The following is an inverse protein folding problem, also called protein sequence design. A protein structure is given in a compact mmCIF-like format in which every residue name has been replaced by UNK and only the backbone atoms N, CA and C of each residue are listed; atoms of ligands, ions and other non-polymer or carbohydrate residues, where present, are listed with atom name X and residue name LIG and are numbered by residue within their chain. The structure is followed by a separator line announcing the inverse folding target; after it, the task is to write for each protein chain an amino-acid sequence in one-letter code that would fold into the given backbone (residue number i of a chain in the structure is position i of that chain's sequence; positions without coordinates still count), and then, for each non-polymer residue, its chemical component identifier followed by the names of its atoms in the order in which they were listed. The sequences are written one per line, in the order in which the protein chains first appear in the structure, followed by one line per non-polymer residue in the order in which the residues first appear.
data_IF_892939709962
#
_entry.id   IF_892939709962
#
_cell.length_a   1.000
_cell.length_b   1.000
_cell.length_c   1.000
_cell.angle_alpha   90.00
_cell.angle_beta   90.00
_cell.angle_gamma   90.00
#
_symmetry.space_group_name_H-M   'P 1'
#
loop_
_entity.id
_entity.type
_entity.pdbx_description
1 polymer ?
#
# COMPACT_ATOMS: atom_id res chain seq x y z
N UNK A 1 -13.84 -21.44 32.24
CA UNK A 1 -14.59 -22.14 31.90
C UNK A 1 -15.16 -23.25 32.75
N UNK A 2 -15.40 -22.36 34.14
CA UNK A 2 -15.76 -23.09 35.53
C UNK A 2 -16.44 -22.22 36.56
N UNK A 3 -17.05 -21.77 35.69
CA UNK A 3 -18.12 -20.70 36.91
C UNK A 3 -19.20 -20.93 36.22
N UNK A 4 -20.48 -21.94 35.62
CA UNK A 4 -21.15 -22.17 35.76
C UNK A 4 -22.21 -22.84 36.62
N UNK A 5 -22.49 -22.39 37.65
CA UNK A 5 -22.88 -23.23 38.84
C UNK A 5 -24.36 -24.11 38.86
N UNK A 6 -24.82 -24.44 37.22
CA UNK A 6 -25.84 -25.37 37.25
C UNK A 6 -25.60 -26.35 36.28
N UNK A 7 -25.37 -27.43 36.22
CA UNK A 7 -25.08 -28.39 35.49
C UNK A 7 -26.70 -28.69 34.54
N UNK A 8 -28.31 -28.22 34.78
CA UNK A 8 -29.38 -28.65 34.66
C UNK A 8 -29.55 -27.43 33.42
N UNK A 9 -29.19 -26.15 34.12
CA UNK A 9 -29.57 -24.85 32.67
C UNK A 9 -28.16 -25.23 31.43
N UNK A 10 -27.89 -25.84 31.74
CA UNK A 10 -26.50 -26.62 30.47
C UNK A 10 -26.85 -26.79 29.72
N UNK A 11 -28.05 -28.35 29.91
CA UNK A 11 -28.29 -29.28 29.30
C UNK A 11 -29.80 -28.55 28.42
N UNK A 12 -29.93 -27.84 29.21
CA UNK A 12 -31.17 -27.36 28.34
C UNK A 12 -30.52 -26.08 27.06
N UNK A 13 -29.63 -26.13 27.46
CA UNK A 13 -29.14 -24.79 26.54
C UNK A 13 -28.46 -25.48 25.44
N UNK A 14 -27.46 -26.55 25.61
CA UNK A 14 -27.41 -27.82 24.57
C UNK A 14 -28.32 -28.61 23.85
N UNK A 15 -29.43 -28.88 24.39
CA UNK A 15 -30.69 -29.57 23.79
C UNK A 15 -30.93 -28.17 22.91
N UNK A 16 -30.98 -27.10 23.15
CA UNK A 16 -31.81 -26.32 22.52
C UNK A 16 -31.02 -25.87 20.91
N UNK A 17 -29.44 -25.99 21.24
CA UNK A 17 -27.98 -25.75 20.64
C UNK A 17 -28.09 -26.84 19.35
N UNK A 18 -28.64 -28.38 20.15
CA UNK A 18 -28.59 -29.51 18.78
C UNK A 18 -29.85 -28.93 18.16
N UNK A 19 -30.93 -29.10 17.94
CA UNK A 19 -32.11 -29.01 17.98
C UNK A 19 -32.88 -27.45 16.99
N UNK A 20 -31.91 -26.64 17.41
CA UNK A 20 -31.76 -25.27 17.20
C UNK A 20 -33.50 -24.78 16.77
N UNK A 21 -34.10 -25.22 18.36
CA UNK A 21 -35.85 -25.21 17.99
C UNK A 21 -35.80 -24.55 19.71
N UNK A 22 -36.90 -23.50 19.80
CA UNK A 22 -36.96 -23.16 20.85
C UNK A 22 -37.70 -23.99 22.12
N UNK A 23 -37.44 -23.87 23.05
CA UNK A 23 -37.49 -24.82 24.00
C UNK A 23 -38.29 -23.71 25.31
N UNK A 24 -40.01 -24.29 25.43
CA UNK A 24 -40.78 -24.01 26.54
C UNK A 24 -40.93 -24.50 27.85
N UNK A 25 -40.66 -24.88 28.40
CA UNK A 25 -40.99 -25.84 29.74
C UNK A 25 -41.67 -25.18 30.85
N UNK A 26 -43.15 -25.49 31.10
CA UNK A 26 -44.10 -24.62 31.66
C UNK A 26 -43.92 -25.01 33.25
N UNK A 27 -43.37 -25.89 33.29
CA UNK A 27 -43.26 -26.99 34.95
C UNK A 27 -42.02 -27.64 34.54
N UNK A 28 -40.82 -27.35 35.39
CA UNK A 28 -39.96 -28.38 35.06
C UNK A 28 -39.60 -29.74 35.73
N UNK A 29 -40.65 -29.65 36.85
CA UNK A 29 -40.79 -31.11 37.42
C UNK A 29 -41.65 -32.15 36.80
N UNK A 30 -42.10 -31.23 35.88
CA UNK A 30 -43.74 -32.28 35.26
C UNK A 30 -42.91 -32.50 33.69
N UNK A 31 -41.96 -32.22 33.09
CA UNK A 31 -41.28 -32.64 32.17
C UNK A 31 -40.86 -34.00 31.39
N UNK A 32 -41.53 -34.73 31.18
CA UNK A 32 -40.86 -36.07 30.23
C UNK A 32 -39.72 -35.97 29.65
N UNK A 33 -39.61 -35.26 29.11
CA UNK A 33 -38.46 -35.16 27.84
C UNK A 33 -36.61 -35.16 28.79
N UNK A 34 -36.83 -34.76 29.84
CA UNK A 34 -35.57 -35.01 30.94
C UNK A 34 -36.03 -35.18 31.84
N UNK A 35 -35.82 -36.59 31.93
CA UNK A 35 -35.92 -37.42 33.46
C UNK A 35 -35.52 -37.34 34.64
N UNK A 36 -34.47 -36.58 34.18
CA UNK A 36 -32.87 -36.35 35.27
C UNK A 36 -33.12 -35.88 36.17
N UNK A 37 -33.77 -34.88 35.60
CA UNK A 37 -34.42 -33.54 36.92
C UNK A 37 -35.10 -34.38 38.28
N UNK A 38 -35.69 -35.18 37.59
CA UNK A 38 -36.42 -36.11 39.22
C UNK A 38 -35.33 -36.81 39.97
N UNK A 39 -34.30 -37.16 39.83
CA UNK A 39 -33.38 -37.71 40.59
C UNK A 39 -32.50 -37.36 41.53
N UNK A 40 -33.00 -35.45 41.21
CA UNK A 40 -31.79 -34.88 41.99
C UNK A 40 -32.49 -33.65 42.21
N UNK A 41 -33.98 -34.51 42.62
CA UNK A 41 -34.96 -32.82 43.11
C UNK A 41 -34.75 -32.82 44.68
N UNK A 42 -33.85 -32.88 45.67
CA UNK A 42 -33.40 -32.61 46.80
C UNK A 42 -33.00 -30.89 46.40
N UNK A 43 -32.03 -30.75 45.71
CA UNK A 43 -31.28 -29.18 45.60
C UNK A 43 -31.22 -28.50 44.80
N UNK A 44 -32.49 -29.03 43.71
CA UNK A 44 -32.46 -28.04 42.06
C UNK A 44 -33.83 -27.37 41.87
N UNK A 45 -34.73 -28.47 42.74
CA UNK A 45 -36.38 -28.19 41.96
C UNK A 45 -36.48 -27.11 43.00
N UNK A 46 -35.58 -26.26 44.15
CA UNK A 46 -35.65 -25.05 44.77
C UNK A 46 -35.86 -23.50 43.82
N UNK A 47 -35.65 -23.79 42.77
CA UNK A 47 -34.76 -22.61 42.35
C UNK A 47 -35.49 -22.26 40.83
N UNK A 48 -35.55 -23.62 39.81
CA UNK A 48 -36.07 -23.12 38.58
C UNK A 48 -37.37 -24.34 38.36
N UNK A 49 -38.53 -23.02 38.02
CA UNK A 49 -40.23 -24.05 38.18
C UNK A 49 -40.51 -23.71 36.75
N UNK A 50 -39.80 -22.44 36.36
CA UNK A 50 -40.16 -22.10 34.71
C UNK A 50 -39.51 -21.72 33.98
N UNK A 51 -39.63 -22.37 32.28
CA UNK A 51 -38.32 -22.02 31.53
C UNK A 51 -38.85 -21.74 29.92
N UNK A 52 -37.57 -20.65 29.31
CA UNK A 52 -37.95 -20.30 28.13
C UNK A 52 -36.87 -20.33 27.88
N UNK A 53 -36.31 -20.91 26.65
CA UNK A 53 -34.70 -21.24 25.96
C UNK A 53 -35.38 -21.42 24.39
N UNK A 54 -34.35 -19.85 23.75
CA UNK A 54 -34.26 -19.86 22.43
C UNK A 54 -32.79 -19.81 21.90
N UNK A 55 -32.81 -20.33 20.61
CA UNK A 55 -31.21 -20.36 20.36
C UNK A 55 -30.75 -18.96 19.74
N UNK A 56 -29.81 -18.33 20.00
CA UNK A 56 -29.59 -17.21 19.44
C UNK A 56 -28.57 -17.47 18.18
N UNK A 57 -29.22 -17.46 16.71
CA UNK A 57 -28.37 -17.80 15.34
C UNK A 57 -28.23 -16.51 14.89
N UNK A 58 -26.91 -16.95 13.39
CA UNK A 58 -25.75 -16.05 13.10
C UNK A 58 -26.88 -16.20 11.91
N UNK A 59 -26.92 -14.76 11.05
CA UNK A 59 -28.27 -14.63 10.19
C UNK A 59 -27.55 -15.07 8.93
N UNK A 60 -26.34 -15.04 8.36
CA UNK A 60 -25.74 -15.75 7.07
C UNK A 60 -25.70 -17.40 6.97
N UNK A 61 -25.22 -18.04 8.43
CA UNK A 61 -25.36 -19.80 8.06
C UNK A 61 -25.95 -20.69 8.95
N UNK A 62 -27.22 -19.72 9.14
CA UNK A 62 -28.08 -20.23 10.16
C UNK A 62 -27.19 -21.00 11.26
N UNK A 63 -26.03 -20.98 12.31
CA UNK A 63 -25.36 -21.57 12.81
C UNK A 63 -25.86 -20.96 14.17
N UNK A 64 -26.11 -22.02 15.09
CA UNK A 64 -26.41 -21.35 16.76
C UNK A 64 -24.44 -20.91 17.41
N UNK A 65 -25.05 -19.59 17.54
CA UNK A 65 -23.34 -18.97 18.12
C UNK A 65 -24.07 -18.63 19.99
N UNK A 66 -25.39 -18.38 20.00
CA UNK A 66 -25.52 -18.68 21.48
C UNK A 66 -26.87 -19.20 21.99
N UNK A 67 -27.51 -19.41 23.13
CA UNK A 67 -28.50 -19.14 24.19
C UNK A 67 -29.03 -18.32 24.62
N UNK A 68 -30.14 -17.88 24.78
CA UNK A 68 -31.02 -16.98 25.36
C UNK A 68 -32.05 -17.92 26.26
N UNK A 69 -32.02 -17.75 27.72
CA UNK A 69 -32.64 -18.33 28.56
C UNK A 69 -33.41 -17.74 29.90
N UNK A 70 -34.67 -17.77 29.85
CA UNK A 70 -35.81 -17.10 30.49
C UNK A 70 -36.16 -18.06 31.80
N UNK A 71 -36.14 -18.08 33.24
CA UNK A 71 -36.19 -18.89 34.36
C UNK A 71 -37.19 -17.86 35.27
N UNK A 72 -38.27 -18.85 35.59
CA UNK A 72 -39.35 -18.40 36.08
C UNK A 72 -39.93 -16.51 36.03
N UNK A 73 -40.50 -16.85 34.96
CA UNK A 73 -41.55 -15.91 34.92
C UNK A 73 -42.46 -15.69 36.29
N UNK A 74 -42.32 -14.32 36.56
CA UNK A 74 -42.84 -13.36 37.43
C UNK A 74 -44.16 -13.06 37.07
N UNK A 75 -45.46 -13.00 38.35
CA UNK A 75 -46.50 -12.45 37.95
C UNK A 75 -46.47 -11.22 38.75
N UNK A 76 -46.55 -9.91 38.11
CA UNK A 76 -46.29 -8.57 38.95
C UNK A 76 -47.02 -8.32 39.91
N UNK A 77 -48.41 -8.60 40.81
CA UNK A 77 -49.10 -8.77 41.90
C UNK A 77 -48.72 -9.66 42.66
N UNK A 78 -48.74 -10.96 42.60
CA UNK A 78 -48.53 -12.07 43.42
C UNK A 78 -47.59 -12.62 43.87
N UNK A 79 -46.15 -12.49 42.86
CA UNK A 79 -44.97 -12.84 43.37
C UNK A 79 -44.84 -14.59 42.82
N UNK A 80 -45.89 -14.61 42.53
CA UNK A 80 -45.92 -16.39 41.85
C UNK A 80 -45.06 -16.39 40.38
N UNK A 81 -44.65 -17.74 40.20
CA UNK A 81 -44.13 -17.93 39.25
C UNK A 81 -45.27 -18.92 38.37
N UNK A 82 -45.29 -18.42 36.67
CA UNK A 82 -46.33 -18.82 35.97
C UNK A 82 -45.20 -19.32 34.63
N UNK A 83 -45.86 -20.17 34.08
CA UNK A 83 -45.42 -20.66 32.85
C UNK A 83 -45.66 -19.54 31.49
N UNK A 84 -44.20 -19.67 30.92
CA UNK A 84 -43.99 -18.51 29.62
C UNK A 84 -45.17 -19.02 28.66
N UNK A 85 -46.52 -17.91 27.90
CA UNK A 85 -46.97 -18.28 27.07
C UNK A 85 -46.43 -17.76 25.47
N UNK A 86 -47.67 -18.12 24.44
CA UNK A 86 -46.87 -17.80 23.21
C UNK A 86 -46.53 -16.23 23.06
N UNK A 87 -47.04 -15.19 23.16
CA UNK A 87 -46.43 -14.03 23.34
C UNK A 87 -45.01 -13.61 23.71
N UNK A 88 -44.68 -14.28 25.14
CA UNK A 88 -43.65 -14.33 25.42
C UNK A 88 -42.56 -15.44 24.04
N UNK A 89 -43.04 -16.43 23.80
CA UNK A 89 -42.36 -17.22 22.95
C UNK A 89 -41.37 -16.09 21.48
N UNK A 90 -42.87 -15.48 21.06
CA UNK A 90 -42.57 -14.64 19.78
C UNK A 90 -41.78 -13.00 20.38
N UNK A 91 -41.90 -12.92 21.24
CA UNK A 91 -41.34 -11.58 21.97
C UNK A 91 -39.38 -11.97 22.25
N UNK A 92 -39.18 -13.28 22.66
CA UNK A 92 -38.08 -13.79 22.76
C UNK A 92 -37.17 -14.67 21.58
N UNK A 93 -37.75 -14.62 20.61
CA UNK A 93 -37.82 -15.01 19.15
C UNK A 93 -37.41 -13.73 18.19
N UNK A 94 -38.14 -12.49 18.58
CA UNK A 94 -37.43 -11.39 17.81
C UNK A 94 -36.55 -10.92 18.45
N UNK A 95 -36.36 -10.94 20.07
CA UNK A 95 -35.28 -10.46 20.85
C UNK A 95 -33.91 -11.37 20.76
N UNK A 96 -33.73 -12.32 20.22
CA UNK A 96 -32.55 -12.75 20.26
C UNK A 96 -31.75 -13.23 18.43
N UNK A 97 -33.25 -12.56 17.82
CA UNK A 97 -32.88 -11.88 16.39
C UNK A 97 -31.68 -10.98 16.38
N UNK A 98 -32.08 -9.97 17.07
CA UNK A 98 -31.25 -8.74 17.90
C UNK A 98 -29.89 -8.84 18.18
N UNK A 99 -29.87 -10.10 19.28
CA UNK A 99 -28.97 -10.40 19.99
C UNK A 99 -27.85 -11.27 19.48
N UNK A 100 -28.16 -11.84 18.02
CA UNK A 100 -27.46 -12.90 17.06
C UNK A 100 -26.77 -11.57 16.14
N UNK A 101 -27.94 -10.56 15.96
CA UNK A 101 -26.91 -9.40 14.61
C UNK A 101 -26.05 -9.03 15.72
N UNK A 102 -26.23 -8.56 16.96
CA UNK A 102 -25.52 -7.40 17.96
C UNK A 102 -24.40 -8.47 18.09
N UNK A 103 -24.73 -9.22 18.15
CA UNK A 103 -23.04 -10.53 18.77
C UNK A 103 -22.40 -10.48 17.47
N UNK A 104 -22.68 -10.95 16.20
CA UNK A 104 -22.03 -10.97 15.15
C UNK A 104 -21.13 -9.65 14.36
N UNK A 105 -21.80 -8.41 14.59
CA UNK A 105 -21.30 -6.92 14.57
C UNK A 105 -20.50 -7.09 15.01
N UNK A 106 -20.62 -6.66 16.61
CA UNK A 106 -19.70 -6.78 17.80
C UNK A 106 -18.51 -7.93 17.21
N UNK A 107 -18.07 -9.06 17.00
CA UNK A 107 -17.31 -10.23 16.80
C UNK A 107 -16.67 -9.75 15.31
N UNK A 108 -17.33 -9.36 14.55
CA UNK A 108 -16.52 -9.05 13.15
C UNK A 108 -16.25 -7.77 13.40
N UNK A 109 -16.58 -6.87 13.92
CA UNK A 109 -15.51 -5.15 14.37
C UNK A 109 -14.50 -5.81 14.95
N UNK A 110 -14.23 -6.33 16.00
CA UNK A 110 -13.36 -7.09 16.81
C UNK A 110 -12.65 -8.06 15.87
N UNK A 111 -12.48 -8.65 15.41
CA UNK A 111 -12.05 -9.24 14.43
C UNK A 111 -11.13 -8.24 13.74
N UNK A 112 -11.71 -7.26 12.67
CA UNK A 112 -10.97 -6.08 12.12
C UNK A 112 -10.30 -5.31 13.01
N UNK A 113 -10.60 -5.00 13.82
CA UNK A 113 -9.68 -3.87 15.11
C UNK A 113 -8.33 -5.10 15.39
N UNK A 114 -8.52 -6.28 15.78
CA UNK A 114 -7.18 -7.40 15.64
C UNK A 114 -6.55 -7.39 14.36
N UNK A 115 -6.99 -7.26 13.64
CA UNK A 115 -6.52 -7.99 12.29
C UNK A 115 -5.46 -6.48 11.61
N UNK A 116 -6.57 -5.35 11.91
CA UNK A 116 -5.65 -3.61 12.07
C UNK A 116 -4.45 -3.28 13.13
N UNK A 117 -4.68 -4.55 14.58
CA UNK A 117 -3.61 -4.00 15.14
C UNK A 117 -2.27 -4.70 14.95
N UNK A 118 -2.43 -6.38 14.02
CA UNK A 118 -1.67 -7.18 13.34
C UNK A 118 -0.83 -6.24 12.44
N UNK A 119 -1.45 -5.53 11.86
CA UNK A 119 -1.54 -5.24 10.52
C UNK A 119 -0.60 -3.68 10.70
N UNK A 120 -0.58 -3.16 11.62
CA UNK A 120 0.30 -2.13 12.37
C UNK A 120 1.47 -2.49 12.95
N UNK A 121 1.21 -3.47 13.81
CA UNK A 121 2.94 -4.10 14.02
C UNK A 121 3.92 -4.70 12.93
N UNK A 122 2.77 -5.16 12.34
CA UNK A 122 3.59 -6.07 10.68
C UNK A 122 4.61 -4.76 10.19
N UNK A 123 3.69 -3.72 10.12
CA UNK A 123 4.73 -2.24 9.37
C UNK A 123 5.52 -1.66 9.88
N UNK A 124 5.50 -1.73 11.35
CA UNK A 124 6.30 -1.28 12.19
C UNK A 124 7.52 -1.83 12.11
N UNK A 125 7.28 -3.36 12.03
CA UNK A 125 8.43 -4.20 11.69
C UNK A 125 9.45 -4.12 10.52
N UNK A 126 8.36 -3.72 9.36
CA UNK A 126 8.77 -3.65 7.92
C UNK A 126 9.46 -2.69 8.09
N UNK A 127 9.66 -1.08 8.57
CA UNK A 127 9.73 0.25 8.61
C UNK A 127 10.77 -0.12 9.11
N UNK A 128 10.99 -0.83 10.21
CA UNK A 128 12.52 -0.82 11.02
C UNK A 128 13.40 -1.45 9.61
N UNK A 129 13.42 -2.82 9.18
CA UNK A 129 14.22 -3.12 8.51
C UNK A 129 14.32 -2.76 6.61
N UNK A 130 13.27 -1.41 6.84
CA UNK A 130 13.32 -0.77 5.44
C UNK A 130 14.05 0.58 5.45
N UNK A 131 14.38 1.31 7.23
CA UNK A 131 15.09 2.27 7.75
C UNK A 131 16.02 1.83 7.16
N UNK A 132 17.52 2.76 6.89
CA UNK A 132 19.17 3.04 7.04
C UNK A 132 19.43 2.91 8.77
N UNK A 133 20.29 2.15 8.95
CA UNK A 133 21.28 2.18 9.84
C UNK A 133 21.39 3.09 10.69
N UNK A 134 21.65 3.33 12.06
CA UNK A 134 22.30 4.90 12.48
C UNK A 134 23.77 4.65 12.09
N UNK A 135 24.44 3.80 12.33
CA UNK A 135 26.01 3.99 11.59
C UNK A 135 26.04 4.32 10.31
N UNK A 136 25.52 4.01 9.55
CA UNK A 136 25.54 4.41 8.21
C UNK A 136 24.94 5.99 7.82
N UNK A 137 23.42 6.10 9.07
CA UNK A 137 23.34 7.67 8.36
C UNK A 137 24.27 8.37 9.52
N UNK A 138 25.13 8.06 10.20
CA UNK A 138 26.00 8.72 10.52
C UNK A 138 27.31 8.96 10.07
N UNK A 139 27.77 8.08 9.52
CA UNK A 139 28.68 8.31 8.64
C UNK A 139 28.64 8.84 7.06
N UNK A 140 27.43 8.77 6.61
CA UNK A 140 27.04 10.13 5.72
C UNK A 140 26.81 11.15 5.91
N UNK A 141 26.18 11.55 7.25
CA UNK A 141 26.08 12.95 7.89
C UNK A 141 27.23 13.53 8.08
N UNK A 142 28.25 12.92 8.59
CA UNK A 142 29.60 13.73 9.23
C UNK A 142 30.30 13.75 7.65
N UNK A 143 30.33 12.70 6.45
CA UNK A 143 30.85 13.55 5.32
C UNK A 143 30.16 14.84 4.70
N UNK A 144 29.11 14.40 4.70
CA UNK A 144 28.08 15.59 4.08
C UNK A 144 28.45 16.85 4.98
N UNK A 145 28.51 16.82 5.60
CA UNK A 145 28.91 17.78 6.98
C UNK A 145 30.00 18.52 5.98
N UNK A 146 31.45 17.72 5.79
CA UNK A 146 32.70 18.10 5.66
C UNK A 146 32.75 18.46 4.34
N UNK A 147 32.24 17.57 3.37
CA UNK A 147 32.54 17.85 2.02
C UNK A 147 31.42 17.14 1.31
N UNK A 148 30.21 17.95 0.94
CA UNK A 148 29.08 17.99 0.05
C UNK A 148 30.15 18.20 -1.39
N UNK A 149 30.22 17.74 -2.53
CA UNK A 149 30.91 18.38 -3.84
C UNK A 149 29.92 19.54 -4.32
N UNK A 150 30.80 20.37 -5.01
CA UNK A 150 29.72 21.30 -5.91
C UNK A 150 28.45 20.74 -6.66
N UNK A 151 27.40 21.01 -7.47
CA UNK A 151 27.00 20.75 -8.33
C UNK A 151 27.97 20.12 -9.70
N UNK A 152 28.59 21.65 -9.33
CA UNK A 152 29.27 21.82 -10.59
C UNK A 152 30.49 20.62 -11.28
N UNK A 153 31.09 20.30 -9.86
CA UNK A 153 32.46 19.66 -9.44
C UNK A 153 31.47 18.10 -9.35
N UNK A 154 30.28 18.05 -9.40
CA UNK A 154 29.95 16.72 -9.89
C UNK A 154 28.97 16.60 -11.22
N UNK A 155 29.06 17.37 -11.73
CA UNK A 155 28.06 17.64 -13.34
C UNK A 155 26.52 17.56 -13.20
N UNK A 156 26.26 17.50 -12.27
CA UNK A 156 24.86 16.88 -11.89
C UNK A 156 23.52 18.58 -12.38
N UNK A 157 24.41 18.84 -13.41
CA UNK A 157 23.57 20.35 -14.06
C UNK A 157 23.25 19.48 -15.97
N UNK A 158 24.53 18.73 -16.29
CA UNK A 158 24.70 18.15 -17.45
C UNK A 158 24.07 17.22 -17.43
N UNK A 159 23.17 17.25 -19.08
CA UNK A 159 22.34 16.09 -19.21
C UNK A 159 23.58 14.63 -19.70
N UNK A 160 24.55 15.36 -20.33
CA UNK A 160 25.41 13.88 -20.20
C UNK A 160 26.23 13.41 -19.04
N UNK A 161 25.49 14.03 -18.40
CA UNK A 161 25.73 12.87 -16.85
C UNK A 161 25.93 11.43 -16.86
N UNK A 162 26.93 10.62 -16.06
CA UNK A 162 26.81 9.37 -16.17
C UNK A 162 27.49 8.89 -14.51
N UNK A 163 26.58 8.00 -14.30
CA UNK A 163 27.03 7.59 -12.80
C UNK A 163 27.44 6.39 -12.92
N UNK A 164 28.55 5.84 -13.74
CA UNK A 164 28.89 4.29 -13.56
C UNK A 164 30.66 4.60 -13.23
N UNK A 165 31.10 5.77 -13.11
CA UNK A 165 32.23 5.75 -12.19
C UNK A 165 31.90 5.99 -11.01
N UNK A 166 31.08 6.48 -10.11
CA UNK A 166 30.47 7.09 -9.16
C UNK A 166 29.88 5.64 -8.16
N UNK A 167 30.53 5.30 -7.02
CA UNK A 167 30.24 4.70 -6.00
C UNK A 167 28.87 5.02 -5.38
N UNK A 168 28.06 3.78 -4.83
CA UNK A 168 26.65 4.06 -4.03
C UNK A 168 26.72 5.19 -3.39
N UNK A 169 27.79 5.60 -2.43
CA UNK A 169 27.74 6.45 -1.40
C UNK A 169 27.96 7.64 -2.40
N UNK A 170 28.67 7.83 -3.34
CA UNK A 170 28.86 9.39 -3.97
C UNK A 170 27.35 9.78 -4.67
N UNK A 171 26.64 8.79 -4.80
CA UNK A 171 25.30 9.01 -5.65
C UNK A 171 24.44 9.39 -4.45
N UNK A 172 24.41 9.17 -3.07
CA UNK A 172 23.82 9.68 -2.24
C UNK A 172 24.17 11.09 -1.36
N UNK A 173 25.58 11.14 -1.83
CA UNK A 173 25.89 12.89 -1.65
C UNK A 173 25.70 13.49 -2.66
N UNK A 174 25.42 13.25 -4.09
CA UNK A 174 25.09 14.18 -5.18
C UNK A 174 23.38 14.17 -4.85
N UNK A 175 22.42 13.24 -4.03
CA UNK A 175 21.52 13.76 -3.92
C UNK A 175 20.90 14.47 -3.05
N UNK A 176 22.14 14.53 -1.92
CA UNK A 176 21.90 15.92 -0.62
C UNK A 176 22.18 17.00 -1.15
N UNK A 177 23.25 17.25 -2.41
CA UNK A 177 23.68 18.51 -2.94
C UNK A 177 22.34 18.72 -3.79
N UNK A 178 21.51 17.61 -4.71
CA UNK A 178 20.34 18.23 -5.41
C UNK A 178 19.12 19.17 -4.87
N UNK A 179 18.95 18.34 -3.02
CA UNK A 179 18.22 18.97 -2.21
C UNK A 179 18.81 21.06 -1.73
N UNK A 180 20.11 20.57 -1.60
CA UNK A 180 20.57 21.79 -1.25
C UNK A 180 20.66 22.71 -2.24
N UNK A 181 21.11 22.55 -3.60
CA UNK A 181 21.23 23.50 -4.41
C UNK A 181 19.47 23.70 -4.92
N UNK A 182 18.38 23.39 -4.67
CA UNK A 182 17.38 23.29 -5.25
C UNK A 182 16.54 24.31 -4.22
N UNK A 183 17.49 24.64 -2.96
CA UNK A 183 17.25 25.14 -1.71
C UNK A 183 15.99 24.90 -0.85
N UNK A 184 15.78 23.37 -0.98
CA UNK A 184 14.47 22.57 -0.36
C UNK A 184 14.87 22.28 1.48
N UNK A 185 16.32 22.02 1.30
CA UNK A 185 16.59 21.86 3.04
C UNK A 185 16.36 23.27 3.66
N UNK A 186 16.88 24.52 2.83
CA UNK A 186 16.63 25.69 3.82
C UNK A 186 15.12 25.96 3.94
N UNK A 187 14.22 25.74 2.71
CA UNK A 187 12.81 26.74 2.37
C UNK A 187 11.65 25.32 3.49
N UNK A 188 12.27 24.55 3.41
CA UNK A 188 11.35 23.31 4.27
C UNK A 188 12.02 23.06 5.57
N UNK A 189 13.07 24.04 6.19
CA UNK A 189 13.93 23.37 7.53
C UNK A 189 14.51 21.80 7.90
N UNK A 190 14.89 21.61 6.49
CA UNK A 190 14.67 19.70 6.96
C UNK A 190 15.85 19.82 7.33
N UNK A 191 15.95 18.95 8.96
CA UNK A 191 16.74 18.36 9.81
C UNK A 191 18.05 17.80 8.60
N UNK A 192 19.08 18.06 8.43
CA UNK A 192 20.42 16.88 8.06
C UNK A 192 20.57 15.75 8.24
N UNK A 193 20.01 15.04 9.40
CA UNK A 193 20.38 13.79 9.83
C UNK A 193 18.87 13.10 9.25
N UNK A 194 17.98 13.94 9.46
CA UNK A 194 16.63 13.35 8.66
C UNK A 194 16.54 12.70 7.28
N UNK A 195 17.19 13.77 7.15
CA UNK A 195 17.38 14.17 4.62
C UNK A 195 18.72 13.17 4.49
N UNK A 196 19.47 12.57 5.65
CA UNK A 196 20.41 11.56 4.92
C UNK A 196 19.85 9.94 5.37
N UNK A 197 19.21 10.05 6.57
CA UNK A 197 18.40 8.91 6.74
C UNK A 197 17.71 8.23 5.66
N UNK A 198 16.39 9.45 5.20
CA UNK A 198 15.51 9.14 4.33
C UNK A 198 16.17 8.56 3.26
N UNK A 199 17.11 9.37 2.75
CA UNK A 199 17.93 9.10 1.18
C UNK A 199 18.30 7.64 1.59
N UNK A 200 19.43 7.36 2.34
CA UNK A 200 19.47 6.26 2.49
C UNK A 200 18.81 4.73 2.85
N UNK A 201 17.24 5.09 3.59
CA UNK A 201 16.03 4.31 3.41
C UNK A 201 15.85 3.94 2.21
N UNK A 202 15.81 4.95 1.36
CA UNK A 202 14.85 4.82 -0.07
C UNK A 202 15.90 4.10 -0.83
N UNK A 203 17.15 4.48 -0.60
CA UNK A 203 18.18 3.83 -1.92
C UNK A 203 18.51 2.12 -1.39
N UNK A 204 18.09 1.75 0.44
CA UNK A 204 18.00 0.54 0.52
C UNK A 204 16.77 0.33 0.12
N UNK A 205 16.06 0.34 -0.12
CA UNK A 205 14.97 -0.06 -0.64
C UNK A 205 14.67 -0.57 -2.03
N UNK A 206 16.09 0.05 -2.73
CA UNK A 206 15.87 -0.22 -3.78
C UNK A 206 16.61 -2.03 -4.19
N UNK A 207 16.04 -2.81 -4.50
CA UNK A 207 16.84 -4.05 -5.14
C UNK A 207 17.85 -4.50 -5.90
N UNK A 208 18.89 -5.05 -4.72
CA UNK A 208 19.64 -4.90 -5.93
C UNK A 208 19.79 -6.30 -6.97
N UNK A 209 18.71 -7.14 -6.90
CA UNK A 209 19.11 -8.39 -7.86
C UNK A 209 18.25 -7.92 -9.35
N UNK A 210 17.87 -6.83 -9.20
CA UNK A 210 17.27 -5.88 -10.25
C UNK A 210 18.53 -5.48 -11.18
N UNK A 211 17.95 -5.43 -12.42
CA UNK A 211 18.94 -5.35 -13.55
C UNK A 211 19.03 -4.42 -13.77
N UNK A 212 18.21 -3.41 -14.00
CA UNK A 212 17.80 -2.16 -14.12
C UNK A 212 16.93 -1.31 -13.41
N UNK A 213 15.90 -1.37 -12.99
CA UNK A 213 15.34 -0.73 -12.16
C UNK A 213 15.44 -0.83 -10.66
N UNK A 214 16.77 -0.21 -10.64
CA UNK A 214 17.44 -0.46 -9.19
C UNK A 214 17.81 1.40 -8.74
N UNK A 215 18.43 1.27 -8.21
CA UNK A 215 18.96 3.02 -7.28
C UNK A 215 19.30 3.51 -8.34
N UNK A 216 20.12 3.20 -9.14
CA UNK A 216 20.73 3.93 -9.95
C UNK A 216 20.05 4.79 -11.54
N UNK A 217 18.67 3.63 -11.39
CA UNK A 217 17.72 4.26 -12.53
C UNK A 217 17.39 5.51 -11.91
N UNK A 218 16.76 5.54 -10.33
CA UNK A 218 16.23 6.49 -9.56
C UNK A 218 17.03 7.58 -9.33
N UNK A 219 18.28 7.41 -9.34
CA UNK A 219 19.49 8.28 -9.05
C UNK A 219 19.13 9.04 -10.05
N UNK A 220 19.77 8.96 -11.12
CA UNK A 220 19.49 9.21 -12.73
C UNK A 220 18.25 10.13 -12.93
N UNK A 221 17.11 9.21 -12.86
CA UNK A 221 15.45 9.76 -12.83
C UNK A 221 15.50 11.35 -12.16
N UNK A 222 16.24 11.53 -11.10
CA UNK A 222 16.19 12.18 -10.08
C UNK A 222 17.02 13.64 -10.80
N UNK A 223 18.60 12.99 -10.95
CA UNK A 223 19.77 13.90 -11.55
C UNK A 223 19.04 14.87 -12.88
N UNK A 224 18.26 13.99 -14.08
CA UNK A 224 17.82 14.51 -15.14
C UNK A 224 16.35 15.98 -14.95
N UNK A 225 15.98 15.16 -13.63
CA UNK A 225 15.03 16.03 -13.22
C UNK A 225 15.15 17.62 -12.46
N UNK A 226 16.92 17.17 -11.77
CA UNK A 226 17.48 18.60 -11.23
C UNK A 226 17.87 19.18 -12.30
N UNK A 227 18.70 18.39 -13.50
CA UNK A 227 19.03 19.06 -14.80
C UNK A 227 17.92 19.97 -15.45
N UNK A 228 16.81 19.35 -15.61
CA UNK A 228 15.80 20.23 -16.18
C UNK A 228 15.42 21.14 -15.53
N UNK A 229 15.12 21.32 -14.14
CA UNK A 229 14.95 22.52 -13.36
C UNK A 229 15.76 23.74 -13.02
N UNK A 230 17.22 23.00 -13.14
CA UNK A 230 18.48 23.97 -12.91
C UNK A 230 18.43 24.29 -14.68
N UNK A 231 19.28 23.53 -15.40
CA UNK A 231 19.84 23.79 -16.47
C UNK A 231 18.62 24.61 -18.03
N UNK A 232 17.56 23.42 -17.63
CA UNK A 232 16.29 23.66 -18.47
C UNK A 232 15.24 24.59 -18.23
N UNK A 233 15.70 25.77 -17.00
CA UNK A 233 15.01 26.84 -16.59
C UNK A 233 14.03 26.56 -15.93
N UNK A 234 13.30 25.41 -15.87
CA UNK A 234 11.60 24.86 -15.35
C UNK A 234 11.35 25.30 -13.90
N UNK A 235 12.34 25.59 -12.57
CA UNK A 235 12.28 25.77 -11.55
C UNK A 235 11.66 27.04 -11.36
N UNK A 236 11.82 27.86 -11.95
CA UNK A 236 11.28 28.88 -12.29
C UNK A 236 9.97 29.41 -11.99
N UNK A 237 8.92 28.59 -13.03
CA UNK A 237 7.45 28.09 -13.57
C UNK A 237 6.65 27.32 -12.33
N UNK A 238 7.49 26.48 -11.48
CA UNK A 238 7.41 25.72 -10.53
C UNK A 238 7.23 26.39 -8.99
N UNK A 239 6.55 25.80 -8.32
CA UNK A 239 6.24 26.05 -6.92
C UNK A 239 7.49 25.31 -5.68
N UNK A 240 8.07 26.10 -4.74
CA UNK A 240 8.49 24.91 -4.33
C UNK A 240 8.64 23.87 -3.75
N UNK A 241 7.13 24.16 -3.19
CA UNK A 241 6.55 22.53 -2.93
C UNK A 241 6.54 21.40 -4.51
N UNK A 242 6.27 22.10 -5.53
CA UNK A 242 5.76 20.89 -6.92
C UNK A 242 7.65 20.86 -7.16
N UNK A 243 8.74 21.50 -6.71
CA UNK A 243 10.03 20.85 -7.17
C UNK A 243 10.38 19.74 -5.62
N UNK A 244 9.82 20.10 -4.70
CA UNK A 244 10.27 19.12 -3.77
C UNK A 244 9.45 17.53 -4.33
N UNK A 245 8.03 17.71 -3.98
CA UNK A 245 7.15 16.49 -4.85
C UNK A 245 7.82 15.53 -5.95
N UNK A 246 8.52 16.62 -6.97
CA UNK A 246 9.02 16.00 -8.03
C UNK A 246 10.51 15.01 -7.57
N UNK A 247 11.08 15.94 -6.68
CA UNK A 247 12.43 15.46 -6.51
C UNK A 247 12.28 14.18 -5.69
N UNK A 248 11.24 14.12 -4.52
CA UNK A 248 11.33 12.82 -4.02
C UNK A 248 10.34 11.92 -5.17
N UNK A 249 9.44 12.56 -5.44
CA UNK A 249 9.02 11.20 -6.67
C UNK A 249 10.10 11.00 -7.69
N UNK A 250 10.60 11.38 -8.26
CA UNK A 250 11.85 10.59 -8.63
C UNK A 250 12.64 9.59 -8.48
N UNK A 251 12.80 10.04 -7.13
CA UNK A 251 13.83 8.68 -6.32
C UNK A 251 13.05 7.82 -5.78
N UNK A 252 11.73 8.02 -5.62
CA UNK A 252 10.75 7.00 -5.57
C UNK A 252 9.90 6.10 -5.88
N UNK A 253 10.16 6.19 -7.61
CA UNK A 253 8.89 5.93 -8.30
C UNK A 253 9.20 4.51 -8.64
N UNK A 254 10.10 3.65 -8.32
CA UNK A 254 10.20 2.76 -8.58
C UNK A 254 10.44 1.72 -7.21
N UNK A 255 10.40 1.78 -6.03
CA UNK A 255 10.37 1.52 -4.69
C UNK A 255 9.95 0.11 -5.23
N UNK A 256 10.75 -0.83 -4.76
CA UNK A 256 10.88 -2.20 -4.11
C UNK A 256 10.43 -2.75 -5.97
N UNK A 257 10.70 -2.14 -6.67
CA UNK A 257 10.66 -2.68 -8.06
C UNK A 257 10.95 -4.15 -8.42
N UNK A 258 10.31 -5.21 -8.85
CA UNK A 258 10.59 -6.71 -8.40
C UNK A 258 11.28 -7.30 -9.76
N UNK A 259 11.46 -6.69 -10.76
CA UNK A 259 11.91 -6.98 -12.23
C UNK A 259 10.84 -7.57 -13.04
N UNK A 260 9.74 -7.21 -13.28
CA UNK A 260 8.45 -7.97 -13.67
C UNK A 260 7.48 -6.30 -13.92
N UNK A 261 6.91 -6.71 -15.27
CA UNK A 261 5.91 -5.85 -15.65
C UNK A 261 4.71 -5.83 -14.76
N UNK A 262 3.60 -4.74 -15.05
CA UNK A 262 2.13 -4.74 -14.50
C UNK A 262 1.40 -5.99 -15.38
N UNK A 263 1.65 -6.48 -16.34
CA UNK A 263 1.32 -7.35 -16.96
C UNK A 263 1.70 -8.88 -16.41
N UNK A 264 2.84 -8.84 -15.80
CA UNK A 264 3.22 -9.91 -15.64
C UNK A 264 2.46 -10.31 -13.96
N UNK A 265 1.93 -9.41 -13.61
CA UNK A 265 1.61 -9.29 -11.66
C UNK A 265 -0.08 -10.20 -11.92
N UNK A 266 -0.91 -9.13 -12.94
CA UNK A 266 -2.13 -9.61 -13.24
C UNK A 266 -2.09 -11.04 -13.69
N UNK A 267 -1.65 -11.77 -14.66
CA UNK A 267 -1.63 -13.04 -14.79
C UNK A 267 -0.66 -14.31 -13.93
N UNK A 268 -0.34 -13.93 -12.96
CA UNK A 268 0.16 -14.73 -12.11
C UNK A 268 -0.46 -14.47 -10.76
N UNK A 269 -1.81 -13.95 -10.84
CA UNK A 269 -2.37 -13.85 -9.52
C UNK A 269 -1.48 -13.73 -8.49
N UNK A 270 -0.81 -12.32 -8.36
CA UNK A 270 0.05 -12.06 -7.56
C UNK A 270 -1.03 -10.87 -6.48
N UNK A 271 -0.92 -10.88 -4.91
CA UNK A 271 -1.38 -10.02 -4.34
C UNK A 271 -1.58 -8.43 -4.11
N UNK A 272 -0.72 -8.17 -5.40
CA UNK A 272 -0.80 -6.65 -5.41
C UNK A 272 -1.63 -6.08 -6.37
N UNK A 273 -2.04 -7.47 -7.57
CA UNK A 273 -3.47 -7.20 -8.35
C UNK A 273 -4.56 -7.57 -7.68
N UNK A 274 -4.80 -7.93 -6.43
CA UNK A 274 -5.99 -7.56 -6.26
C UNK A 274 -5.88 -6.74 -5.12
N UNK A 275 -5.10 -6.06 -4.86
CA UNK A 275 -5.05 -4.62 -4.23
C UNK A 275 -5.40 -3.68 -5.20
N UNK A 276 -4.42 -3.82 -6.00
CA UNK A 276 -4.87 -2.55 -6.88
C UNK A 276 -5.42 -3.05 -8.70
N UNK A 277 -6.26 -2.22 -9.20
CA UNK A 277 -6.94 -2.77 -10.87
C UNK A 277 -6.15 -1.69 -11.62
N UNK A 278 -5.21 -0.67 -11.85
CA UNK A 278 -5.15 -0.43 -12.76
C UNK A 278 -3.63 0.42 -12.09
N UNK A 279 -2.67 0.49 -12.63
CA UNK A 279 -0.56 0.95 -12.46
C UNK A 279 -0.58 0.57 -11.06
N UNK A 280 -0.29 -0.62 -11.25
CA UNK A 280 -0.40 -1.72 -9.85
C UNK A 280 0.85 -1.33 -9.54
N UNK A 281 1.70 -1.54 -9.82
CA UNK A 281 3.16 -1.32 -9.65
C UNK A 281 3.29 0.19 -8.86
N UNK A 282 2.97 1.42 -9.83
CA UNK A 282 2.97 2.58 -9.60
C UNK A 282 2.56 2.93 -8.36
N UNK A 283 1.20 2.21 -7.93
CA UNK A 283 0.80 2.20 -6.54
C UNK A 283 1.16 1.78 -5.39
N UNK A 284 2.13 0.42 -5.39
CA UNK A 284 2.60 -0.39 -4.62
C UNK A 284 4.08 1.14 -4.30
N UNK A 285 5.04 1.70 -5.38
CA UNK A 285 5.90 2.25 -5.39
C UNK A 285 5.55 3.72 -4.55
N UNK A 286 4.30 4.16 -4.80
CA UNK A 286 3.34 4.92 -4.26
C UNK A 286 3.56 4.99 -2.15
N UNK A 287 3.03 3.59 -2.09
CA UNK A 287 2.94 3.34 -0.59
C UNK A 287 4.42 2.60 -0.04
N UNK A 288 5.35 2.17 -0.70
CA UNK A 288 6.58 2.14 0.09
C UNK A 288 7.60 3.70 -0.07
N UNK A 289 7.32 4.43 -0.61
CA UNK A 289 7.56 6.19 -0.60
C UNK A 289 6.94 6.44 0.55
N UNK A 290 5.88 6.23 0.84
CA UNK A 290 4.87 6.74 2.03
C UNK A 290 4.73 6.26 3.31
N UNK A 291 5.48 5.01 3.16
CA UNK A 291 5.64 4.10 4.40
C UNK A 291 6.93 4.39 5.11
N UNK A 292 8.14 5.01 4.28
CA UNK A 292 9.19 5.59 4.21
C UNK A 292 9.24 6.61 5.09
N UNK A 293 8.33 7.62 4.45
CA UNK A 293 8.18 9.03 4.61
C UNK A 293 7.49 8.82 6.09
N UNK A 294 6.69 8.35 6.38
CA UNK A 294 6.00 8.08 8.02
C UNK A 294 7.32 7.45 8.72
N UNK A 295 8.24 7.02 8.51
CA UNK A 295 9.32 5.97 9.54
C UNK A 295 9.91 6.67 9.97
N UNK A 296 9.99 6.75 11.43
CA UNK A 296 10.78 7.24 12.04
C UNK A 296 12.07 7.81 12.29
N UNK A 297 12.28 8.76 12.25
CA UNK A 297 13.83 9.44 11.46
C UNK A 297 13.68 9.58 10.59
N UNK A 298 13.11 9.19 9.32
CA UNK A 298 12.90 9.48 7.46
C UNK A 298 11.81 10.46 7.35
N UNK A 299 11.27 11.19 8.55
CA UNK A 299 10.46 12.28 8.14
C UNK A 299 10.82 13.99 7.42
N UNK A 300 11.04 13.65 6.19
CA UNK A 300 11.65 14.87 5.89
C UNK A 300 10.54 15.97 5.61
N UNK A 301 9.35 15.21 5.36
CA UNK A 301 8.33 16.82 5.75
C UNK A 301 7.80 16.82 6.64
N UNK A 302 8.31 17.17 7.82
CA UNK A 302 7.64 17.10 9.24
C UNK A 302 7.35 18.43 9.72
N UNK A 303 7.99 19.39 9.05
CA UNK A 303 7.96 20.51 9.30
C UNK A 303 6.95 21.60 8.02
N UNK A 304 6.11 21.10 7.30
CA UNK A 304 4.90 20.99 6.61
C UNK A 304 3.97 21.22 7.95
N UNK A 305 2.56 22.11 7.15
CA UNK A 305 1.50 22.23 7.58
C UNK A 305 1.13 20.81 7.27
N UNK A 306 -0.34 21.15 7.44
CA UNK A 306 -1.54 19.58 7.51
C UNK A 306 -1.76 19.75 5.65
N UNK A 307 -2.12 20.85 5.10
CA UNK A 307 -2.36 21.29 4.26
C UNK A 307 -1.50 21.22 2.94
N UNK A 308 -0.30 21.62 3.55
CA UNK A 308 1.07 22.00 2.49
C UNK A 308 1.38 20.14 2.39
N UNK A 309 1.52 19.62 3.47
CA UNK A 309 1.57 17.80 3.52
C UNK A 309 1.09 17.17 2.50
N UNK A 310 -0.59 17.59 2.33
CA UNK A 310 -1.38 16.61 2.14
C UNK A 310 -1.64 16.93 0.60
N UNK A 311 -1.31 18.00 0.07
CA UNK A 311 -0.64 18.77 -1.15
C UNK A 311 0.38 18.42 -1.89
N UNK A 312 1.53 18.02 -1.31
CA UNK A 312 3.12 17.35 -1.51
C UNK A 312 2.67 15.73 -1.31
N UNK A 313 2.26 15.11 -0.41
CA UNK A 313 1.70 13.86 -1.26
C UNK A 313 0.61 13.61 -2.23
N UNK A 314 -0.05 14.50 -2.52
CA UNK A 314 -1.19 14.34 -3.76
C UNK A 314 -0.29 14.88 -4.93
N UNK A 315 0.93 15.61 -4.91
CA UNK A 315 1.31 15.67 -6.26
C UNK A 315 2.65 14.48 -6.09
N UNK A 316 3.18 14.15 -5.27
CA UNK A 316 4.03 12.84 -5.17
C UNK A 316 3.12 11.81 -6.06
N UNK A 317 2.00 10.94 -5.04
CA UNK A 317 1.27 10.35 -5.68
C UNK A 317 0.69 10.35 -7.39
N UNK A 318 0.65 11.93 -7.67
CA UNK A 318 0.50 12.07 -9.39
C UNK A 318 1.54 11.61 -10.26
N UNK A 319 3.12 12.29 -9.66
CA UNK A 319 4.36 12.31 -10.11
C UNK A 319 4.66 10.59 -10.47
N UNK A 320 4.33 10.00 -9.29
CA UNK A 320 4.85 8.43 -9.48
C UNK A 320 3.49 7.69 -10.35
N UNK A 321 2.45 7.79 -10.06
CA UNK A 321 1.41 7.15 -11.27
C UNK A 321 1.90 7.28 -12.96
N UNK A 322 2.24 8.78 -13.04
CA UNK A 322 2.73 9.08 -14.51
C UNK A 322 3.54 8.69 -15.15
N UNK A 323 4.60 8.03 -14.12
CA UNK A 323 5.81 6.59 -14.95
C UNK A 323 4.99 5.78 -15.20
N UNK A 324 3.59 5.09 -15.03
CA UNK A 324 2.93 4.13 -15.60
C UNK A 324 2.99 4.59 -17.62
N UNK A 325 3.27 4.59 -18.31
CA UNK A 325 3.64 4.31 -19.70
C UNK A 325 2.04 4.48 -20.85
N UNK A 326 1.43 3.36 -20.07
CA UNK A 326 0.11 3.39 -20.13
C UNK A 326 -1.28 4.60 -19.97
N UNK A 327 -0.87 4.97 -19.30
CA UNK A 327 -1.28 6.44 -19.24
C UNK A 327 -0.46 7.68 -19.54
N UNK A 328 0.72 7.76 -20.03
CA UNK A 328 1.57 8.65 -20.70
C UNK A 328 1.10 8.64 -22.25
N UNK A 329 0.78 7.41 -22.86
CA UNK A 329 0.24 7.50 -24.09
C UNK A 329 -1.35 7.71 -24.31
N UNK A 330 -1.98 7.87 -23.45
CA UNK A 330 -3.59 8.48 -22.93
C UNK A 330 -3.60 9.85 -22.78
N UNK A 331 -2.64 10.38 -22.03
CA UNK A 331 -2.54 11.94 -22.68
C UNK A 331 -1.69 12.75 -23.11
N UNK A 332 -0.80 12.20 -23.59
CA UNK A 332 0.61 12.33 -24.54
C UNK A 332 -0.36 13.27 -25.71
N UNK A 333 -1.33 12.97 -26.55
CA UNK A 333 -1.75 13.31 -27.50
C UNK A 333 -2.84 14.77 -26.79
N UNK A 334 -3.30 15.20 -25.70
CA UNK A 334 -3.59 15.99 -25.19
C UNK A 334 -2.92 17.12 -25.00
N UNK A 335 -1.61 17.01 -24.25
CA UNK A 335 -0.09 18.10 -24.38
C UNK A 335 0.32 17.99 -25.48
N UNK A 336 0.48 17.38 -26.84
CA UNK A 336 1.33 17.69 -27.76
C UNK A 336 0.18 18.54 -28.88
N UNK A 337 -1.17 18.75 -28.68
CA UNK A 337 -2.35 19.31 -29.18
C UNK A 337 -2.77 20.63 -28.93
N UNK A 338 -2.49 21.30 -27.22
CA UNK A 338 -1.90 22.20 -26.58
C UNK A 338 -1.00 22.92 -27.12
N UNK A 339 0.45 22.29 -27.12
CA UNK A 339 1.80 22.49 -27.39
C UNK A 339 1.38 23.54 -29.13
N UNK A 340 1.05 22.91 -30.15
CA UNK A 340 0.74 22.72 -31.30
C UNK A 340 -0.41 23.80 -31.31
N UNK A 341 -1.27 24.28 -30.89
CA UNK A 341 -2.24 25.09 -31.04
C UNK A 341 -1.41 26.64 -30.28
N UNK A 342 -0.68 26.59 -29.57
CA UNK A 342 0.23 27.54 -28.66
C UNK A 342 -1.15 28.06 -27.81
N UNK A 343 -1.89 26.87 -27.18
CA UNK A 343 -2.70 27.20 -26.10
C UNK A 343 -2.76 26.71 -24.47
N UNK A 344 -1.18 26.09 -24.71
CA UNK A 344 -0.62 25.37 -23.16
C UNK A 344 -0.26 26.79 -22.59
N UNK A 345 -1.05 26.78 -21.22
CA UNK A 345 -0.68 27.92 -19.80
C UNK A 345 -0.53 26.72 -18.35
N UNK A 346 0.46 27.35 -18.19
CA UNK A 346 0.72 26.59 -16.59
C UNK A 346 0.69 27.41 -15.70
N UNK A 347 -0.30 28.55 -15.85
CA UNK A 347 -1.27 28.94 -14.56
C UNK A 347 -2.60 28.23 -14.53
N UNK A 348 -2.74 27.40 -15.54
CA UNK A 348 -4.42 26.24 -15.56
C UNK A 348 -3.44 25.20 -15.03
N UNK A 349 -4.41 24.63 -13.73
CA UNK A 349 -3.94 23.69 -12.71
C UNK A 349 -3.88 22.72 -13.45
N UNK A 350 -4.91 22.13 -14.37
CA UNK A 350 -4.88 20.84 -15.25
C UNK A 350 -3.77 20.82 -15.85
N UNK A 351 -3.46 21.74 -17.24
CA UNK A 351 -2.05 22.09 -17.73
C UNK A 351 -0.99 21.61 -16.57
N UNK A 352 -0.79 22.43 -15.92
CA UNK A 352 0.13 21.89 -15.04
C UNK A 352 0.58 20.74 -14.16
N UNK A 353 -0.34 20.41 -13.97
CA UNK A 353 -0.09 18.84 -13.59
C UNK A 353 0.02 17.91 -15.26
N UNK A 354 -0.51 17.90 -15.86
CA UNK A 354 -0.45 17.23 -17.20
C UNK A 354 1.31 17.46 -17.77
N UNK A 355 1.58 18.84 -17.68
CA UNK A 355 2.84 18.69 -17.44
C UNK A 355 4.20 18.39 -16.98
N UNK A 356 3.52 18.40 -15.57
CA UNK A 356 4.43 17.48 -14.65
C UNK A 356 4.14 16.18 -14.76
N UNK A 357 3.16 15.62 -15.06
CA UNK A 357 3.72 14.30 -15.53
C UNK A 357 4.25 14.27 -16.71
N UNK A 358 4.22 14.80 -17.72
CA UNK A 358 4.81 14.40 -19.24
C UNK A 358 6.63 14.82 -18.53
N UNK A 359 6.57 16.12 -17.89
CA UNK A 359 8.26 16.26 -17.51
C UNK A 359 8.71 14.71 -16.23
N UNK A 360 7.87 14.53 -15.76
CA UNK A 360 8.34 13.06 -14.88
C UNK A 360 8.33 11.87 -15.88
N UNK A 361 7.94 11.71 -16.97
CA UNK A 361 7.86 10.77 -17.92
C UNK A 361 9.00 10.66 -18.81
N UNK A 362 9.82 12.18 -18.92
CA UNK A 362 10.56 12.66 -19.66
C UNK A 362 11.84 12.29 -19.05
N UNK A 363 12.30 12.66 -17.48
CA UNK A 363 12.66 12.02 -17.16
C UNK A 363 12.73 10.72 -16.63
N UNK A 364 12.19 9.68 -16.60
CA UNK A 364 11.80 8.66 -16.46
C UNK A 364 12.70 7.85 -17.82
N UNK A 365 12.35 8.04 -19.19
CA UNK A 365 12.95 7.58 -20.00
C UNK A 365 14.58 8.24 -20.38
N UNK A 366 14.91 9.10 -19.46
CA UNK A 366 16.22 10.16 -19.55
C UNK A 366 17.59 9.27 -20.37
N UNK A 367 17.56 7.95 -19.87
CA UNK A 367 18.73 6.98 -20.56
C UNK A 367 18.60 6.91 -22.08
N UNK A 368 17.82 7.15 -22.86
CA UNK A 368 17.81 7.27 -24.02
C UNK A 368 18.75 8.37 -24.61
N UNK A 369 18.86 9.80 -23.80
CA UNK A 369 19.34 10.81 -24.57
C UNK A 369 20.91 10.75 -24.43
N UNK A 370 21.12 10.08 -23.47
CA UNK A 370 22.59 9.81 -23.02
C UNK A 370 23.74 9.41 -24.46
N UNK A 371 24.81 9.88 -23.71
CA UNK A 371 26.17 9.90 -24.92
C UNK A 371 26.08 8.46 -25.69
N UNK A 372 26.15 7.43 -26.86
CA UNK A 372 26.21 6.62 -26.97
C UNK A 372 27.10 5.37 -26.30
N UNK A 373 28.05 5.42 -25.85
CA UNK A 373 28.52 4.64 -24.54
C UNK A 373 27.80 4.02 -23.81
N UNK A 374 27.52 5.58 -22.98
CA UNK A 374 26.29 5.26 -21.95
C UNK A 374 24.76 4.24 -22.37
N UNK A 375 23.94 4.98 -23.28
CA UNK A 375 22.58 4.45 -23.65
C UNK A 375 23.36 2.63 -23.93
N UNK A 376 24.22 2.32 -24.80
CA UNK A 376 24.63 1.41 -25.17
C UNK A 376 24.49 0.18 -23.63
N UNK A 377 25.25 0.34 -22.72
CA UNK A 377 24.95 0.03 -21.58
C UNK A 377 23.59 -0.31 -20.54
N UNK A 378 23.56 0.92 -20.92
CA UNK A 378 21.54 1.09 -20.56
C UNK A 378 21.02 0.06 -21.14
N UNK A 379 20.76 -0.02 -22.12
CA UNK A 379 20.09 -1.06 -23.33
C UNK A 379 20.21 -2.12 -23.29
N UNK A 380 21.51 -2.78 -22.80
CA UNK A 380 22.20 -4.21 -22.46
C UNK A 380 21.38 -4.94 -21.11
N UNK A 381 20.96 -3.55 -20.14
CA UNK A 381 20.77 -3.66 -18.50
C UNK A 381 19.39 -3.99 -18.83
N UNK A 382 18.32 -3.06 -19.36
CA UNK A 382 16.88 -3.35 -19.73
C UNK A 382 16.59 -4.63 -20.64
N UNK A 383 17.30 -4.60 -21.39
CA UNK A 383 17.50 -6.06 -22.55
C UNK A 383 17.46 -7.30 -21.31
N UNK A 384 18.44 -7.44 -20.45
CA UNK A 384 18.55 -8.02 -19.61
C UNK A 384 17.27 -8.39 -18.54
N UNK A 385 17.13 -7.35 -17.97
CA UNK A 385 15.77 -7.25 -17.03
C UNK A 385 14.59 -8.24 -17.83
N UNK A 386 14.25 -7.79 -18.87
CA UNK A 386 13.12 -8.42 -19.74
C UNK A 386 13.31 -9.53 -20.27
N UNK A 387 14.76 -10.25 -20.29
CA UNK A 387 15.13 -11.83 -20.85
C UNK A 387 14.82 -12.37 -19.35
N UNK A 388 15.04 -11.73 -18.43
CA UNK A 388 15.15 -12.63 -16.80
C UNK A 388 13.65 -12.44 -17.23
N UNK A 389 12.60 -11.43 -17.23
CA UNK A 389 10.95 -11.86 -16.84
C UNK A 389 10.60 -13.01 -17.96
N UNK A 390 11.20 -12.75 -19.07
CA UNK A 390 10.40 -13.79 -19.67
C UNK A 390 11.21 -15.40 -19.96
N UNK A 391 11.92 -15.63 -19.43
CA UNK A 391 12.56 -16.69 -18.39
C UNK A 391 11.25 -17.10 -17.43
N UNK A 392 11.45 -16.22 -16.73
CA UNK A 392 10.07 -16.28 -15.49
C UNK A 392 8.57 -17.10 -16.13
N UNK A 393 8.23 -16.24 -17.37
CA UNK A 393 6.68 -16.39 -17.73
C UNK A 393 6.86 -17.91 -18.54
N UNK A 394 8.29 -18.08 -19.03
CA UNK A 394 7.90 -19.47 -19.31
C UNK A 394 8.03 -20.75 -18.45
N UNK A 395 8.56 -20.30 -17.03
CA UNK A 395 9.03 -21.33 -16.29
C UNK A 395 7.48 -21.62 -15.38
N UNK A 396 7.03 -20.18 -15.36
CA UNK A 396 6.05 -20.30 -14.21
C UNK A 396 4.35 -20.14 -14.52
N UNK A 397 4.26 -19.80 -15.90
CA UNK A 397 3.10 -19.42 -16.55
C UNK A 397 2.73 -20.26 -17.54
N UNK A 398 4.13 -21.07 -18.39
CA UNK A 398 3.76 -21.65 -19.31
C UNK A 398 3.56 -20.78 -19.97
N UNK A 399 4.03 -19.48 -20.78
CA UNK A 399 3.68 -18.88 -21.39
C UNK A 399 5.07 -18.70 -22.54
N UNK A 400 4.59 -18.33 -23.74
CA UNK A 400 5.72 -18.18 -24.80
C UNK A 400 5.99 -16.46 -24.55
N UNK A 401 7.42 -16.56 -23.87
CA UNK A 401 6.82 -14.67 -24.08
C UNK A 401 7.28 -14.02 -25.41
N UNK A 402 6.88 -12.60 -25.42
CA UNK A 402 7.12 -11.78 -26.40
C UNK A 402 8.62 -11.51 -26.87
N UNK A 403 8.84 -11.49 -28.10
CA UNK A 403 10.18 -11.28 -29.42
C UNK A 403 11.15 -10.21 -28.21
N UNK A 404 10.47 -9.12 -27.80
CA UNK A 404 11.09 -8.26 -26.94
C UNK A 404 11.68 -8.69 -25.42
N UNK A 405 10.90 -9.94 -24.88
CA UNK A 405 11.52 -10.34 -23.74
C UNK A 405 11.98 -11.96 -24.10
N UNK A 406 12.46 -12.32 -25.23
CA UNK A 406 12.84 -13.59 -25.71
C UNK A 406 14.59 -13.45 -25.82
N UNK A 407 15.85 -14.13 -24.96
CA UNK A 407 16.71 -13.65 -24.84
C UNK A 407 17.69 -14.61 -26.55
N UNK A 408 16.80 -15.52 -27.07
CA UNK A 408 17.19 -15.85 -28.11
C UNK A 408 17.09 -15.36 -29.41
N UNK A 409 16.14 -14.15 -29.44
CA UNK A 409 16.01 -13.09 -30.53
C UNK A 409 16.66 -11.71 -29.86
N UNK A 410 17.63 -11.76 -29.33
CA UNK A 410 18.80 -10.65 -28.58
C UNK A 410 19.36 -9.93 -30.40
N UNK A 411 19.41 -10.44 -30.88
CA UNK A 411 19.83 -9.58 -32.58
C UNK A 411 18.89 -9.06 -33.22
N UNK A 412 17.80 -9.05 -32.86
CA UNK A 412 16.65 -7.92 -32.80
C UNK A 412 16.64 -6.54 -32.10
N UNK A 413 17.29 -6.49 -30.45
CA UNK A 413 17.48 -5.56 -30.09
C UNK A 413 17.66 -3.82 -31.16
N UNK A 414 18.46 -4.30 -31.75
CA UNK A 414 18.85 -2.84 -32.32
C UNK A 414 17.24 -2.41 -33.23
N UNK A 415 17.02 -3.32 -33.52
CA UNK A 415 15.71 -2.67 -34.46
C UNK A 415 14.13 -2.21 -33.26
N UNK A 416 14.14 -3.08 -32.32
CA UNK A 416 13.57 -2.87 -31.10
C UNK A 416 13.72 -1.70 -30.55
N UNK A 417 15.01 -1.27 -30.28
CA UNK A 417 15.22 0.62 -29.78
C UNK A 417 14.70 1.57 -30.58
N UNK A 418 14.94 1.20 -31.82
CA UNK A 418 14.56 2.45 -33.17
C UNK A 418 12.91 2.42 -32.65
N UNK A 419 12.58 1.04 -32.66
CA UNK A 419 10.90 1.38 -32.74
C UNK A 419 10.15 2.17 -31.59
N UNK A 420 11.37 1.89 -30.56
CA UNK A 420 10.76 2.30 -29.06
C UNK A 420 10.87 3.91 -28.88
N UNK A 421 12.29 4.39 -29.63
CA UNK A 421 12.53 5.67 -29.79
C UNK A 421 11.02 6.41 -30.62
N UNK A 422 11.38 6.05 -32.04
CA UNK A 422 10.12 6.84 -32.10
C UNK A 422 8.81 6.64 -32.05
N UNK A 423 8.34 5.87 -31.57
CA UNK A 423 7.33 5.14 -30.86
C UNK A 423 6.62 6.46 -29.79
N UNK A 424 7.63 6.18 -28.97
CA UNK A 424 7.92 7.28 -27.27
C UNK A 424 8.10 7.95 -27.20
N UNK A 425 9.67 7.95 -27.75
CA UNK A 425 10.70 9.19 -26.92
C UNK A 425 10.79 10.51 -28.01
N UNK A 426 10.60 10.50 -29.27
CA UNK A 426 10.98 11.26 -30.12
C UNK A 426 10.14 12.62 -29.53
N UNK A 427 8.60 12.48 -30.06
CA UNK A 427 7.59 13.28 -29.54
C UNK A 427 7.13 13.85 -28.17
N UNK A 428 7.65 13.07 -27.31
CA UNK A 428 8.05 14.25 -26.18
C UNK A 428 9.25 14.83 -25.66
N UNK A 429 10.75 14.64 -26.54
CA UNK A 429 11.51 15.48 -26.22
C UNK A 429 11.46 17.25 -27.47
N UNK A 430 10.48 16.80 -28.81
CA UNK A 430 10.55 17.77 -29.84
C UNK A 430 9.58 18.88 -29.28
#
# INVERSE_FOLDING_TARGET
RDYDTNKINYMYAQYVKNTMEPLNIPDVCKDRRFPWTNDSAENVSQHIKSLLCTPIKNGKKNKVIGVCQLVNKMEENSGKIKAFNRNDEQFLEAFVIFCGLGIQNTQMYEAVERAMAKQMVTLEVLSYHASAAEEETRELQVTAAAVVPSAQSLNLTDFNFSDFELSDFETTLCTIRMFTDLNLVQNFQMKHEVLCRWILSVKKNYRKNVAYHNWRHAFNTAQCMFAALKSGKIQSKLTDLETLALLIATLSHDLDHRGVNNSYIQRSEHPLAQLYCHSIMEHHHFDQCLMILNSPGNQILSSLSIEEYKATLKMIKQAILATDLALYIKRRGEFFELLRKKQFNLEDPTQKELFLAMLMTACDLSAITKPWPVQQRIAELVATEFFDQGDKERKELNIEPTDLMNREKKNKIPSMQVGFIDAVCLQLYE
#
